data_IF_880923975404
#
_entry.id   IF_880923975404
#
_cell.length_a   1.000
_cell.length_b   1.000
_cell.length_c   1.000
_cell.angle_alpha   90.00
_cell.angle_beta   90.00
_cell.angle_gamma   90.00
#
_symmetry.space_group_name_H-M   'P 1'
#
loop_
_entity.id
_entity.type
_entity.pdbx_description
1 polymer ?
#
# COMPACT_ATOMS: atom_id res chain seq x y z
N UNK A 1 -5.40 23.74 -10.35
CA UNK A 1 -5.64 22.81 -9.48
C UNK A 1 -4.83 22.81 -8.38
N UNK A 2 -4.41 23.01 -7.09
CA UNK A 2 -3.68 23.11 -6.67
C UNK A 2 -3.50 21.44 -6.20
N UNK A 3 -2.14 21.60 -6.27
CA UNK A 3 -1.26 20.38 -5.00
C UNK A 3 -1.85 21.27 -3.71
N UNK A 4 -3.09 20.49 -3.45
CA UNK A 4 -2.98 20.63 -1.78
C UNK A 4 -1.78 20.38 -0.69
N UNK A 5 -1.64 21.20 0.06
CA UNK A 5 -0.71 21.09 1.14
C UNK A 5 -1.26 20.14 2.03
N UNK A 6 -1.12 18.71 2.03
CA UNK A 6 -1.12 17.59 2.68
C UNK A 6 -0.76 17.93 3.77
N UNK A 7 -1.28 17.74 5.14
CA UNK A 7 -0.91 17.57 6.63
C UNK A 7 0.38 16.90 6.43
N UNK A 8 1.74 17.34 6.61
CA UNK A 8 3.09 16.73 6.96
C UNK A 8 3.01 15.53 7.99
N UNK A 9 2.12 15.51 9.03
CA UNK A 9 1.76 14.11 9.87
C UNK A 9 0.74 13.04 9.49
N UNK A 10 0.40 13.38 8.00
CA UNK A 10 -0.35 12.29 7.29
C UNK A 10 0.34 11.06 7.21
N UNK A 11 -0.09 10.00 7.52
CA UNK A 11 0.15 8.85 7.86
C UNK A 11 0.48 8.33 6.45
N UNK A 12 1.84 7.24 7.02
CA UNK A 12 2.52 6.65 5.23
C UNK A 12 2.63 5.13 5.58
N UNK A 13 2.14 4.03 4.80
CA UNK A 13 3.36 2.69 5.05
C UNK A 13 3.79 2.26 4.44
N UNK A 14 4.98 2.33 4.36
CA UNK A 14 6.42 2.12 3.34
C UNK A 14 6.85 0.40 3.21
N UNK A 15 6.96 0.44 1.79
CA UNK A 15 7.57 -1.27 1.79
C UNK A 15 9.24 -1.00 1.75
N UNK A 16 9.74 -0.98 2.76
CA UNK A 16 11.50 -0.59 2.94
C UNK A 16 11.98 -1.72 1.84
N UNK A 17 12.20 -2.72 1.34
CA UNK A 17 12.61 -3.67 0.40
C UNK A 17 12.93 -3.19 -1.18
N UNK A 18 11.41 -2.22 -1.19
CA UNK A 18 10.88 -1.83 -2.43
C UNK A 18 10.94 -0.40 -2.81
N UNK A 19 11.20 0.22 -1.75
CA UNK A 19 10.93 1.36 -1.31
C UNK A 19 10.01 2.21 -1.58
N UNK A 20 8.80 1.89 -1.87
CA UNK A 20 7.16 2.48 -2.17
C UNK A 20 6.65 2.74 -0.85
N UNK A 21 5.59 3.73 -1.22
CA UNK A 21 4.56 3.69 -0.10
C UNK A 21 3.43 4.14 -0.34
N UNK A 22 2.18 3.95 0.38
CA UNK A 22 1.00 4.51 0.60
C UNK A 22 0.23 4.78 1.34
N UNK A 23 -0.17 6.27 1.04
CA UNK A 23 -1.18 7.06 1.74
C UNK A 23 -2.04 6.51 2.39
N UNK A 24 -2.48 6.69 3.64
CA UNK A 24 -3.28 6.59 4.70
C UNK A 24 -4.69 6.90 4.07
N UNK A 25 -5.12 8.29 3.43
CA UNK A 25 -6.29 8.49 2.84
C UNK A 25 -6.56 7.97 1.45
N UNK A 26 -5.43 7.48 0.86
CA UNK A 26 -5.69 6.77 -0.50
C UNK A 26 -6.64 4.92 -0.04
N UNK A 27 -5.58 4.53 0.89
CA UNK A 27 -6.08 3.07 1.40
C UNK A 27 -7.59 3.43 1.65
N UNK A 28 -8.03 4.61 2.81
CA UNK A 28 -9.52 4.72 3.58
C UNK A 28 -10.21 5.24 2.24
N UNK A 29 -10.41 5.66 0.82
CA UNK A 29 -10.96 6.22 -0.15
C UNK A 29 -11.45 4.98 -0.69
N UNK A 30 -11.06 3.77 -0.70
CA UNK A 30 -11.77 2.48 -1.32
C UNK A 30 -12.24 1.78 0.15
N UNK A 31 -12.55 2.12 1.34
CA UNK A 31 -13.65 1.39 1.85
C UNK A 31 -12.72 0.31 2.96
N UNK A 32 -11.64 0.18 2.69
CA UNK A 32 -10.42 -0.54 3.22
C UNK A 32 -10.46 -0.01 4.98
N UNK A 33 -10.26 -0.89 5.41
CA UNK A 33 -10.30 -0.82 6.96
C UNK A 33 -8.98 -0.22 7.28
N UNK A 34 -8.13 0.72 6.81
CA UNK A 34 -6.77 1.17 7.05
C UNK A 34 -5.73 0.25 6.37
N UNK A 35 -3.72 0.44 6.46
CA UNK A 35 -3.30 -0.18 6.05
C UNK A 35 -3.30 -1.76 6.64
N UNK A 36 -3.76 -2.12 7.31
CA UNK A 36 -3.77 -3.86 7.59
C UNK A 36 -4.21 -4.66 6.33
N UNK A 37 -5.74 -4.02 6.10
CA UNK A 37 -6.64 -4.55 5.04
C UNK A 37 -5.78 -4.89 3.92
N UNK A 38 -5.26 -3.03 3.35
CA UNK A 38 -4.32 -2.83 1.99
C UNK A 38 -3.00 -3.91 2.33
N UNK A 39 -2.19 -4.19 3.17
CA UNK A 39 -0.88 -4.66 3.61
C UNK A 39 -1.37 -6.42 3.61
N UNK A 40 -2.77 -6.81 3.93
CA UNK A 40 -3.17 -8.34 3.97
C UNK A 40 -3.20 -8.62 2.11
N UNK A 41 -3.84 -7.93 1.68
CA UNK A 41 -4.08 -8.03 0.09
C UNK A 41 -2.49 -8.39 -0.80
N UNK A 42 -1.54 -7.76 -0.14
CA UNK A 42 -0.06 -7.79 -0.98
C UNK A 42 1.10 -8.48 -0.15
N UNK A 43 0.58 -8.97 1.03
CA UNK A 43 1.82 -9.75 1.99
C UNK A 43 1.72 -11.27 1.59
N UNK A 44 -0.03 -12.08 0.82
CA UNK A 44 -0.26 -13.21 0.53
C UNK A 44 0.86 -13.99 0.35
N UNK A 45 1.09 -15.08 0.91
CA UNK A 45 2.20 -15.94 -0.17
C UNK A 45 1.32 -17.52 0.05
N UNK A 46 1.32 -18.18 -1.23
CA UNK A 46 1.37 -19.59 -1.28
C UNK A 46 1.63 -19.99 -2.38
N UNK A 47 2.09 -21.31 -2.17
CA UNK A 47 2.39 -22.04 -3.07
C UNK A 47 1.10 -22.67 -4.09
N UNK A 48 -0.39 -22.85 -3.29
CA UNK A 48 -1.39 -23.01 -3.90
C UNK A 48 -2.24 -21.92 -4.34
N UNK A 49 -2.35 -22.04 -5.83
CA UNK A 49 -3.27 -21.02 -5.97
C UNK A 49 -4.78 -21.15 -5.66
N UNK A 50 -5.33 -21.90 -5.15
CA UNK A 50 -6.70 -22.00 -4.66
C UNK A 50 -6.85 -21.37 -3.18
N UNK A 51 -7.46 -20.04 -3.63
CA UNK A 51 -8.21 -18.84 -2.57
C UNK A 51 -9.36 -19.07 -2.26
N UNK A 52 -9.97 -19.80 -2.99
CA UNK A 52 -12.17 -19.96 -2.67
C UNK A 52 -12.40 -18.90 -2.73
N UNK A 53 -11.79 -17.81 -3.43
CA UNK A 53 -12.78 -16.48 -3.47
C UNK A 53 -12.90 -16.13 -4.74
N UNK A 54 -14.26 -15.53 -4.94
CA UNK A 54 -14.27 -15.17 -6.45
C UNK A 54 -13.87 -13.64 -6.87
N UNK A 55 -12.49 -14.04 -6.78
CA UNK A 55 -11.44 -13.30 -7.17
C UNK A 55 -10.46 -13.57 -8.41
N UNK A 56 -10.13 -12.89 -9.32
CA UNK A 56 -9.03 -13.80 -10.57
C UNK A 56 -7.60 -12.68 -11.05
N UNK A 57 -7.64 -11.92 -9.50
CA UNK A 57 -6.00 -11.22 -9.43
C UNK A 57 -5.01 -12.71 -8.23
N UNK A 58 -3.90 -12.50 -8.55
CA UNK A 58 -2.88 -13.26 -7.59
C UNK A 58 -2.38 -12.74 -6.30
N UNK A 59 -3.59 -12.91 -5.86
CA UNK A 59 -3.54 -12.71 -4.17
C UNK A 59 -2.83 -13.68 -3.36
N UNK A 60 -2.77 -14.94 -3.67
CA UNK A 60 -1.61 -16.03 -3.16
C UNK A 60 -0.26 -15.87 -3.53
N UNK A 61 0.15 -14.78 -4.64
CA UNK A 61 1.45 -14.50 -4.98
C UNK A 61 1.73 -13.02 -5.00
N UNK A 62 1.39 -12.47 -3.50
CA UNK A 62 1.18 -10.87 -3.27
C UNK A 62 2.76 -10.42 -3.22
N UNK A 63 2.63 -9.15 -4.10
CA UNK A 63 4.48 -8.73 -4.89
C UNK A 63 4.93 -8.05 -3.28
N UNK A 64 4.23 -8.23 -2.06
CA UNK A 64 5.15 -7.01 -1.12
C UNK A 64 5.36 -8.59 0.12
N UNK A 65 4.93 -9.84 -0.38
CA UNK A 65 5.23 -10.96 0.26
C UNK A 65 6.60 -11.41 0.63
N UNK A 66 6.95 -11.13 2.34
CA UNK A 66 8.25 -11.32 2.85
C UNK A 66 9.44 -10.13 2.72
N UNK A 67 8.67 -9.02 1.98
CA UNK A 67 8.96 -7.96 2.60
C UNK A 67 9.00 -6.98 4.26
N UNK A 68 10.16 -6.07 4.10
CA UNK A 68 10.16 -5.08 5.44
C UNK A 68 9.29 -3.64 5.42
N UNK A 69 8.49 -3.43 6.10
CA UNK A 69 7.38 -2.26 6.23
C UNK A 69 7.82 -1.63 7.45
N UNK A 70 7.63 -0.45 7.64
CA UNK A 70 7.48 0.89 8.35
C UNK A 70 5.94 1.34 8.85
N UNK A 71 5.60 2.09 9.49
CA UNK A 71 4.34 3.20 9.33
C UNK A 71 5.06 4.31 10.10
N UNK A 72 4.65 5.67 8.83
CA UNK A 72 5.48 6.53 9.61
C UNK A 72 4.94 7.91 9.31
N UNK A 73 4.95 9.49 9.13
CA UNK A 73 4.55 10.48 8.61
C UNK A 73 5.34 10.74 7.00
N UNK A 74 4.17 11.26 6.32
CA UNK A 74 5.29 11.27 4.91
C UNK A 74 6.47 12.62 5.23
N UNK A 75 6.19 13.54 5.79
CA UNK A 75 7.39 14.75 6.33
C UNK A 75 8.67 13.88 7.08
N UNK A 76 8.32 12.82 8.05
CA UNK A 76 9.83 11.47 8.29
C UNK A 76 10.12 11.25 7.12
N UNK A 77 9.32 10.77 5.89
CA UNK A 77 9.95 9.92 5.19
C UNK A 77 10.53 10.35 3.78
N UNK A 78 9.88 11.99 3.77
CA UNK A 78 10.37 12.96 2.72
C UNK A 78 11.93 13.46 3.52
N UNK A 79 11.91 14.02 4.80
CA UNK A 79 13.55 14.10 5.56
C UNK A 79 14.34 13.19 5.22
N UNK A 80 14.38 12.21 4.99
CA UNK A 80 15.04 11.16 4.66
C UNK A 80 15.64 10.53 3.27
N UNK A 81 15.78 9.24 2.81
CA UNK A 81 16.07 9.00 1.43
C UNK A 81 15.08 9.25 0.64
N UNK A 82 15.83 10.00 -0.68
CA UNK A 82 15.22 10.72 -1.82
C UNK A 82 14.62 9.76 -3.06
N UNK A 83 14.46 8.81 -2.89
CA UNK A 83 13.98 7.66 -3.93
C UNK A 83 12.64 7.20 -3.70
N UNK A 84 11.54 7.67 -2.93
CA UNK A 84 10.30 6.98 -2.68
C UNK A 84 9.36 6.98 -4.03
N UNK A 85 9.04 6.07 -3.85
CA UNK A 85 7.49 5.85 -5.42
C UNK A 85 6.56 5.78 -4.35
N UNK A 86 5.19 6.84 -4.57
CA UNK A 86 4.28 6.93 -4.02
C UNK A 86 3.41 5.55 -4.77
N UNK A 87 2.35 5.20 -4.59
CA UNK A 87 2.05 4.21 -5.44
C UNK A 87 0.57 3.86 -5.13
N UNK A 88 0.13 5.18 -4.42
CA UNK A 88 -1.29 5.33 -4.19
C UNK A 88 -2.49 5.66 -4.87
N UNK A 89 -2.02 5.90 -6.12
CA UNK A 89 -3.39 5.73 -7.07
C UNK A 89 -3.10 4.34 -8.23
N UNK A 90 -1.83 3.71 -7.87
CA UNK A 90 -1.83 2.26 -8.41
C UNK A 90 -2.67 1.74 -7.43
N UNK A 91 -2.53 1.51 -6.47
CA UNK A 91 -3.52 0.25 -5.61
C UNK A 91 -4.62 1.20 -5.69
N UNK A 92 -5.03 2.26 -5.75
CA UNK A 92 -6.70 2.01 -6.04
C UNK A 92 -7.27 1.84 -6.99
N UNK A 93 -6.55 1.46 -8.47
CA UNK A 93 -7.27 0.35 -9.57
C UNK A 93 -7.10 -0.47 -8.79
N UNK A 94 -6.18 -1.64 -8.20
CA UNK A 94 -6.29 -2.71 -7.58
C UNK A 94 -7.24 -3.03 -6.86
N UNK A 95 -7.76 -2.07 -5.65
CA UNK A 95 -8.39 -2.20 -4.49
C UNK A 95 -9.83 -1.94 -5.08
N UNK A 96 -10.65 -1.11 -5.91
CA UNK A 96 -11.44 -1.31 -6.95
C UNK A 96 -11.91 -2.56 -8.04
N UNK A 97 -10.73 -3.54 -8.04
CA UNK A 97 -11.10 -5.02 -8.74
C UNK A 97 -11.40 -6.24 -7.67
N UNK A 98 -10.98 -5.61 -6.31
CA UNK A 98 -11.22 -6.74 -4.93
C UNK A 98 -12.36 -6.36 -4.52
#
# INVERSE_FOLDING_TARGET
MSVADEPLEAAVLCNLSKREYVRQQAVEAHGCAGFGAFLLSRICWSSDSSVSMAYEGDIHRGIWAGDRFEITTIDALRGGETNWKDISDEMGKEMAAI
#
